data_IF_727435658434
#
_entry.id   IF_727435658434
#
_cell.length_a   1.000
_cell.length_b   1.000
_cell.length_c   1.000
_cell.angle_alpha   90.00
_cell.angle_beta   90.00
_cell.angle_gamma   90.00
#
_symmetry.space_group_name_H-M   'P 1'
#
loop_
_entity.id
_entity.type
_entity.pdbx_description
1 polymer ?
#
# COMPACT_ATOMS: atom_id res chain seq x y z
N UNK A 1 18.38 -22.56 27.23
CA UNK A 1 17.93 -21.63 26.27
C UNK A 1 17.50 -21.87 25.27
N UNK A 2 16.24 -22.60 24.52
CA UNK A 2 15.97 -22.69 23.54
C UNK A 2 15.91 -21.66 22.19
N UNK A 3 16.95 -21.66 21.39
CA UNK A 3 16.60 -20.72 20.44
C UNK A 3 15.67 -20.79 19.76
N UNK A 4 14.26 -20.19 19.66
CA UNK A 4 13.53 -20.49 18.60
C UNK A 4 13.88 -19.86 17.06
N UNK A 5 13.65 -20.82 16.23
CA UNK A 5 14.26 -20.46 14.79
C UNK A 5 13.52 -19.41 14.56
N UNK A 6 13.78 -18.32 13.94
CA UNK A 6 13.52 -16.82 12.97
C UNK A 6 12.49 -17.54 11.99
N UNK A 7 11.21 -17.84 11.91
CA UNK A 7 10.27 -18.40 10.98
C UNK A 7 10.42 -17.79 9.23
N UNK A 8 10.68 -18.60 8.92
CA UNK A 8 10.50 -18.14 7.05
C UNK A 8 9.53 -17.07 6.47
N UNK A 9 9.72 -16.72 5.60
CA UNK A 9 9.18 -15.69 4.62
C UNK A 9 7.94 -16.53 4.49
N UNK A 10 8.16 -17.35 4.16
CA UNK A 10 6.74 -18.52 3.45
C UNK A 10 6.07 -18.91 5.08
N UNK A 11 6.31 -19.48 5.62
CA UNK A 11 5.84 -19.25 7.35
C UNK A 11 5.37 -18.44 7.90
N UNK A 12 5.72 -17.22 7.54
CA UNK A 12 5.44 -15.92 8.23
C UNK A 12 4.40 -15.61 7.29
N UNK A 13 4.26 -15.54 6.06
CA UNK A 13 3.12 -15.04 5.49
C UNK A 13 1.55 -15.82 5.33
N UNK A 14 2.00 -17.42 5.73
CA UNK A 14 0.93 -18.43 5.92
C UNK A 14 -0.12 -18.03 7.31
N UNK A 15 1.14 -17.66 8.27
CA UNK A 15 0.49 -16.97 9.50
C UNK A 15 -0.50 -15.39 9.61
N UNK A 16 0.36 -14.41 8.42
CA UNK A 16 -0.81 -13.38 8.12
C UNK A 16 -1.79 -13.91 7.70
N UNK A 17 -1.50 -14.45 6.59
CA UNK A 17 -3.28 -15.09 5.48
C UNK A 17 -3.86 -15.57 6.72
N UNK A 18 -3.65 -17.01 7.74
CA UNK A 18 -4.36 -17.10 8.51
C UNK A 18 -4.76 -16.27 9.55
N UNK A 19 -4.37 -14.95 10.03
CA UNK A 19 -5.04 -14.04 10.98
C UNK A 19 -6.20 -13.22 9.87
N UNK A 20 -5.91 -12.48 8.87
CA UNK A 20 -6.70 -11.87 7.75
C UNK A 20 -8.08 -12.62 7.89
N UNK A 21 -8.03 -14.41 8.02
CA UNK A 21 -9.29 -14.87 7.96
C UNK A 21 -9.78 -15.17 9.30
N UNK A 22 -8.81 -15.29 10.51
CA UNK A 22 -9.74 -15.57 11.84
C UNK A 22 -9.96 -14.08 12.36
N UNK A 23 -9.14 -13.53 12.54
CA UNK A 23 -9.13 -12.09 13.45
C UNK A 23 -9.62 -11.16 12.87
N UNK A 24 -10.96 -10.96 13.36
CA UNK A 24 -11.71 -9.47 13.20
C UNK A 24 -11.24 -8.59 14.14
N UNK A 25 -10.37 -7.78 13.74
CA UNK A 25 -10.19 -6.43 14.89
C UNK A 25 -10.95 -5.48 14.07
N UNK A 26 -12.17 -4.87 14.47
CA UNK A 26 -13.12 -4.02 14.39
C UNK A 26 -12.85 -2.23 15.10
N UNK A 27 -12.70 -1.65 13.82
CA UNK A 27 -12.43 -0.32 13.86
C UNK A 27 -13.43 0.91 14.93
N UNK A 28 -13.16 0.91 15.88
CA UNK A 28 -13.76 2.08 17.10
C UNK A 28 -14.27 3.46 15.77
N UNK A 29 -15.24 3.32 15.61
CA UNK A 29 -16.33 4.19 14.39
C UNK A 29 -16.08 5.76 15.63
N UNK A 30 -16.51 5.50 16.69
CA UNK A 30 -16.27 6.88 17.73
C UNK A 30 -15.62 7.22 17.75
N UNK A 31 -13.97 6.76 18.01
CA UNK A 31 -12.78 7.42 17.85
C UNK A 31 -12.59 7.83 16.87
N UNK A 32 -12.67 7.31 15.67
CA UNK A 32 -12.16 7.27 14.30
C UNK A 32 -13.18 9.21 14.16
N UNK A 33 -14.41 9.13 14.49
CA UNK A 33 -15.36 10.38 13.77
C UNK A 33 -14.77 11.39 14.80
N UNK A 34 -14.48 11.12 16.41
CA UNK A 34 -13.43 12.22 17.21
C UNK A 34 -12.70 12.89 16.16
N UNK A 35 -11.40 12.02 16.07
CA UNK A 35 -10.33 11.87 14.97
C UNK A 35 -9.77 12.98 13.95
N UNK A 36 -11.61 12.43 13.27
CA UNK A 36 -11.60 13.65 12.13
C UNK A 36 -12.13 14.83 12.57
N UNK A 37 -13.11 14.79 13.08
CA UNK A 37 -13.70 16.21 13.45
C UNK A 37 -12.44 17.11 14.39
N UNK A 38 -11.75 16.19 15.49
CA UNK A 38 -10.80 17.83 15.69
C UNK A 38 -9.60 17.92 15.01
N UNK A 39 -9.34 17.22 13.95
CA UNK A 39 -8.64 18.03 12.26
C UNK A 39 -9.58 19.04 11.44
N UNK A 40 -10.44 18.78 11.15
CA UNK A 40 -11.83 19.32 10.59
C UNK A 40 -13.36 18.88 11.08
N UNK A 41 -13.79 20.39 11.51
CA UNK A 41 -14.99 20.34 12.30
C UNK A 41 -15.80 19.70 11.17
N UNK A 42 -16.94 18.74 12.03
CA UNK A 42 -17.88 18.82 10.55
C UNK A 42 -17.50 17.41 9.72
N UNK A 43 -16.63 17.33 9.54
CA UNK A 43 -15.92 16.37 8.43
C UNK A 43 -16.79 15.24 8.49
N UNK A 44 -16.36 14.31 9.76
CA UNK A 44 -17.23 12.93 9.75
C UNK A 44 -18.22 12.82 9.93
N UNK A 45 -19.54 13.44 9.90
CA UNK A 45 -20.66 13.63 9.27
C UNK A 45 -21.07 13.71 8.16
N UNK A 46 -20.00 14.38 7.29
CA UNK A 46 -20.39 14.58 5.34
C UNK A 46 -19.91 13.13 5.05
N UNK A 47 -18.49 12.65 5.49
CA UNK A 47 -17.83 11.53 5.21
C UNK A 47 -19.08 10.38 5.62
N UNK A 48 -19.50 10.26 6.82
CA UNK A 48 -20.71 8.93 6.59
C UNK A 48 -21.58 9.09 6.17
N UNK A 49 -22.07 10.15 5.62
CA UNK A 49 -23.18 10.39 4.82
C UNK A 49 -23.03 10.51 3.65
N UNK A 50 -22.07 10.84 2.71
CA UNK A 50 -21.27 10.79 1.05
C UNK A 50 -20.82 9.37 1.12
N UNK A 51 -19.93 8.68 1.89
CA UNK A 51 -19.23 7.68 1.50
C UNK A 51 -19.38 6.76 3.19
N UNK A 52 -20.25 6.01 3.06
CA UNK A 52 -20.28 4.81 4.32
C UNK A 52 -19.65 3.82 3.94
N UNK A 53 -18.74 3.43 3.71
CA UNK A 53 -17.88 2.27 2.85
C UNK A 53 -16.63 2.47 2.98
N UNK A 54 -16.25 4.12 3.71
CA UNK A 54 -14.82 4.48 2.95
C UNK A 54 -13.67 4.14 3.91
N UNK A 55 -14.47 3.40 5.37
CA UNK A 55 -13.59 2.65 5.73
C UNK A 55 -13.93 1.75 6.40
N UNK A 56 -13.10 0.45 6.00
CA UNK A 56 -13.11 -1.28 6.87
C UNK A 56 -14.01 -1.18 7.45
N UNK A 57 -14.39 -2.00 8.00
CA UNK A 57 -14.49 -2.34 9.78
C UNK A 57 -13.55 -3.05 10.04
N UNK A 58 -12.95 -3.80 9.02
CA UNK A 58 -11.95 -4.94 9.71
C UNK A 58 -10.77 -4.83 8.86
N UNK A 59 -9.82 -4.47 9.95
CA UNK A 59 -8.40 -4.40 9.72
C UNK A 59 -7.68 -5.74 8.72
N UNK A 60 -6.91 -5.16 7.84
CA UNK A 60 -5.87 -6.22 6.69
C UNK A 60 -4.64 -6.47 7.61
N UNK A 61 -3.82 -7.50 8.27
CA UNK A 61 -2.31 -7.20 8.42
C UNK A 61 -1.59 -7.69 7.61
N UNK A 62 -0.33 -7.36 7.08
CA UNK A 62 0.33 -6.79 6.42
C UNK A 62 1.75 -7.39 7.14
N UNK A 63 2.71 -8.43 6.26
CA UNK A 63 3.90 -8.31 7.07
C UNK A 63 4.78 -7.78 6.71
N UNK A 64 5.85 -7.28 7.81
CA UNK A 64 6.71 -6.43 7.53
C UNK A 64 7.75 -6.73 6.46
N UNK A 65 8.34 -7.99 6.36
CA UNK A 65 9.10 -8.32 5.43
C UNK A 65 8.39 -8.51 4.16
N UNK A 66 6.86 -8.56 3.90
CA UNK A 66 5.71 -8.06 2.51
C UNK A 66 5.96 -6.55 2.42
N UNK A 67 5.91 -5.58 2.94
CA UNK A 67 6.14 -4.15 3.40
C UNK A 67 7.59 -3.97 2.79
N UNK A 68 8.43 -4.29 3.49
CA UNK A 68 9.72 -4.15 2.42
C UNK A 68 10.41 -4.59 1.19
N UNK A 69 9.47 -5.68 0.88
CA UNK A 69 9.73 -6.32 -0.33
C UNK A 69 8.68 -5.31 -1.66
N UNK A 70 7.68 -4.45 -1.07
CA UNK A 70 6.56 -4.22 -1.69
C UNK A 70 7.68 -2.26 -2.06
N UNK A 71 8.75 -2.03 -1.21
CA UNK A 71 9.61 -0.79 -1.23
C UNK A 71 10.70 -1.29 -2.11
N UNK A 72 11.72 -2.21 -1.70
CA UNK A 72 12.16 -3.00 -2.60
C UNK A 72 12.06 -2.72 -4.44
N UNK A 73 10.87 -2.71 -4.47
CA UNK A 73 9.82 -3.25 -5.78
C UNK A 73 9.69 -1.53 -6.38
N UNK A 74 9.40 -0.43 -5.51
CA UNK A 74 9.15 0.61 -5.98
C UNK A 74 10.99 1.55 -5.81
N UNK A 75 11.40 0.92 -5.54
CA UNK A 75 13.10 1.53 -5.15
C UNK A 75 13.71 0.88 -6.88
N UNK A 76 12.97 0.35 -6.95
CA UNK A 76 14.05 -0.55 -8.34
C UNK A 76 13.17 -0.08 -9.45
N UNK A 77 11.93 -0.03 -9.70
CA UNK A 77 11.36 0.47 -10.43
C UNK A 77 11.56 1.98 -10.90
N UNK A 78 12.04 2.87 -9.45
CA UNK A 78 11.81 4.44 -9.62
C UNK A 78 13.60 4.45 -9.97
N UNK A 79 14.57 3.83 -10.29
CA UNK A 79 15.73 3.61 -10.35
C UNK A 79 15.73 3.68 -12.12
N UNK A 80 14.91 2.53 -12.17
CA UNK A 80 15.12 2.03 -14.01
C UNK A 80 14.31 3.50 -14.39
N UNK A 81 13.02 3.68 -14.05
CA UNK A 81 13.07 4.94 -14.94
C UNK A 81 13.32 6.46 -14.84
N UNK A 82 14.69 6.48 -14.44
CA UNK A 82 15.52 7.22 -14.12
C UNK A 82 16.52 7.23 -15.21
N UNK A 83 16.85 6.13 -15.77
CA UNK A 83 17.95 5.94 -16.85
C UNK A 83 17.23 6.52 -18.39
N UNK A 84 18.19 7.05 -18.72
CA UNK A 84 17.99 7.79 -19.96
C UNK A 84 17.22 7.04 -20.93
N UNK A 85 18.18 6.22 -21.51
CA UNK A 85 17.61 4.85 -22.13
C UNK A 85 16.57 4.32 -21.94
N UNK A 86 16.04 4.08 -21.07
CA UNK A 86 15.06 3.89 -20.71
C UNK A 86 13.60 4.63 -20.88
N UNK A 87 13.83 6.05 -20.60
CA UNK A 87 13.02 7.43 -20.93
C UNK A 87 12.92 7.07 -22.34
N UNK A 88 13.77 7.42 -22.89
CA UNK A 88 13.71 7.18 -24.48
C UNK A 88 13.40 6.36 -25.30
N UNK A 89 13.41 5.05 -24.89
CA UNK A 89 12.93 3.94 -25.70
C UNK A 89 11.31 4.16 -24.93
N UNK A 90 10.77 4.28 -24.03
CA UNK A 90 9.45 4.77 -23.51
C UNK A 90 8.77 5.61 -24.26
N UNK A 91 9.52 6.72 -24.54
CA UNK A 91 8.77 8.01 -25.26
C UNK A 91 8.65 7.57 -26.38
N UNK A 92 9.75 6.85 -27.21
CA UNK A 92 9.81 5.99 -28.47
C UNK A 92 8.67 5.25 -28.66
N UNK A 93 8.50 4.39 -28.17
CA UNK A 93 7.12 3.71 -27.94
C UNK A 93 6.25 3.96 -27.63
N UNK A 94 5.88 5.21 -27.31
CA UNK A 94 4.80 6.23 -27.13
C UNK A 94 4.44 7.05 -28.08
N UNK A 95 5.18 7.29 -29.72
CA UNK A 95 5.13 8.16 -30.32
C UNK A 95 5.36 9.54 -29.70
N UNK A 96 5.57 9.61 -28.22
CA UNK A 96 5.93 11.24 -27.85
C UNK A 96 7.36 11.35 -27.73
N UNK A 97 7.36 12.73 -27.86
CA UNK A 97 8.94 13.34 -27.71
C UNK A 97 8.64 13.85 -26.17
N UNK A 98 9.74 13.99 -25.15
CA UNK A 98 9.72 14.58 -23.62
C UNK A 98 9.90 16.12 -23.78
N UNK A 99 8.78 16.98 -23.21
CA UNK A 99 8.43 18.40 -22.93
C UNK A 99 7.74 18.56 -21.61
N UNK A 100 8.35 18.20 -20.31
CA UNK A 100 7.37 18.01 -19.62
C UNK A 100 7.45 19.99 -19.18
N UNK A 101 5.88 19.86 -19.03
CA UNK A 101 5.63 21.78 -18.54
C UNK A 101 5.54 21.51 -16.98
N UNK A 102 4.92 19.97 -16.47
CA UNK A 102 4.70 19.67 -15.00
C UNK A 102 5.98 19.70 -14.16
N UNK A 103 6.05 20.64 -13.07
CA UNK A 103 7.23 20.92 -12.01
C UNK A 103 7.52 19.36 -11.50
N UNK A 104 6.64 18.33 -11.28
CA UNK A 104 6.11 17.21 -10.49
C UNK A 104 5.05 16.40 -10.91
N UNK A 105 5.17 14.88 -10.61
CA UNK A 105 3.83 14.35 -10.59
C UNK A 105 4.02 13.87 -9.35
N UNK A 106 2.55 12.81 -8.58
CA UNK A 106 2.15 12.15 -7.42
C UNK A 106 1.58 11.08 -8.30
N UNK A 107 2.62 9.82 -7.60
CA UNK A 107 2.43 8.45 -8.40
C UNK A 107 2.42 7.62 -7.37
N UNK A 108 1.16 7.05 -6.85
CA UNK A 108 1.02 5.37 -6.64
C UNK A 108 1.30 4.56 -6.77
N UNK A 109 1.48 3.34 -6.52
CA UNK A 109 1.97 2.03 -6.41
C UNK A 109 1.23 1.17 -5.80
N UNK A 110 -0.07 0.60 -6.51
CA UNK A 110 -0.24 -0.26 -5.87
C UNK A 110 -0.75 -2.25 -5.74
N UNK A 111 -0.09 -2.62 -4.79
CA UNK A 111 0.10 -4.10 -4.77
C UNK A 111 -1.06 -4.81 -4.19
N UNK A 112 -1.01 -6.23 -5.05
CA UNK A 112 -1.65 -7.68 -4.76
C UNK A 112 -0.90 -8.27 -3.62
N UNK A 113 -1.86 -8.51 -2.81
CA UNK A 113 -1.04 -9.77 -1.32
C UNK A 113 -1.22 -10.93 -2.09
N UNK A 114 -0.50 -11.72 -2.55
CA UNK A 114 -0.47 -13.07 -3.12
C UNK A 114 0.25 -14.28 -1.73
N UNK A 115 -0.24 -15.52 -1.98
CA UNK A 115 0.68 -16.72 -1.36
C UNK A 115 2.15 -16.32 -1.94
N UNK A 116 2.85 -16.33 -2.63
CA UNK A 116 3.94 -15.98 -2.87
C UNK A 116 4.40 -14.48 -2.92
N UNK A 117 3.60 -13.34 -1.84
CA UNK A 117 4.36 -12.18 -1.67
C UNK A 117 3.49 -11.18 -2.38
N UNK A 118 3.91 -9.79 -2.25
CA UNK A 118 3.37 -8.95 -3.09
C UNK A 118 3.36 -8.41 -4.57
N UNK A 119 2.49 -8.39 -5.12
CA UNK A 119 3.40 -8.49 -6.76
C UNK A 119 2.13 -6.87 -6.80
N UNK A 120 2.85 -5.98 -7.79
CA UNK A 120 2.31 -4.97 -8.63
C UNK A 120 0.82 -5.39 -9.84
#
# INVERSE_FOLDING_TARGET
>A
MTATASPTLASERARIAARNDKVCITLDRTVLSRLIDARVPGLSATMNAQQPHLFSDTAVFVGRADVEKMQELVNAVEAVVRLPLYREAALRAAGRTFAPTARGAFCSYDFHLTPAGPRL
#
